data_IF_611824934764
#
_entry.id   IF_611824934764
#
_cell.length_a   1.000
_cell.length_b   1.000
_cell.length_c   1.000
_cell.angle_alpha   90.00
_cell.angle_beta   90.00
_cell.angle_gamma   90.00
#
_symmetry.space_group_name_H-M   'P 1'
#
loop_
_entity.id
_entity.type
_entity.pdbx_description
1 polymer ?
#
# COMPACT_ATOMS: atom_id res chain seq x y z
N UNK A 1 23.47 38.72 -2.22
CA UNK A 1 22.86 39.68 -1.56
C UNK A 1 21.30 39.20 -1.39
N UNK A 2 21.01 39.18 -2.84
CA UNK A 2 19.03 38.69 -3.00
C UNK A 2 18.70 37.53 -2.51
N UNK A 3 19.03 36.87 -1.94
CA UNK A 3 19.30 35.14 -1.41
C UNK A 3 19.37 35.09 -0.08
N UNK A 4 18.81 35.07 1.21
CA UNK A 4 19.00 34.60 2.39
C UNK A 4 19.04 33.22 2.62
N UNK A 5 20.10 32.27 3.16
CA UNK A 5 19.70 30.57 3.61
C UNK A 5 18.41 31.03 4.87
N UNK A 6 17.66 30.13 4.53
CA UNK A 6 16.61 29.61 5.50
C UNK A 6 17.38 28.03 5.59
N UNK A 7 17.54 27.85 7.18
CA UNK A 7 17.51 26.30 7.49
C UNK A 7 16.09 25.37 7.80
N UNK A 8 16.30 24.67 6.95
CA UNK A 8 15.32 24.02 7.63
C UNK A 8 15.37 22.50 7.73
N UNK A 9 14.78 22.31 9.14
CA UNK A 9 14.92 21.34 10.25
C UNK A 9 14.01 19.69 9.34
N UNK A 10 14.48 18.79 9.82
CA UNK A 10 13.71 17.65 9.88
C UNK A 10 12.31 17.97 10.55
N UNK A 11 11.61 17.01 10.41
CA UNK A 11 10.48 17.10 11.27
C UNK A 11 10.66 16.15 12.61
N UNK A 12 9.99 16.23 13.51
CA UNK A 12 9.70 15.26 14.32
C UNK A 12 8.48 14.01 14.60
N UNK A 13 8.45 12.90 15.16
CA UNK A 13 7.77 11.96 14.85
C UNK A 13 6.62 12.60 14.60
N UNK A 14 6.17 13.07 15.96
CA UNK A 14 4.67 13.89 16.43
C UNK A 14 3.94 14.74 14.83
N UNK A 15 5.14 15.32 14.63
CA UNK A 15 4.89 16.41 14.25
C UNK A 15 4.58 15.70 12.39
N UNK A 16 5.50 14.78 12.24
CA UNK A 16 5.06 13.86 11.01
C UNK A 16 3.93 13.27 10.67
N UNK A 17 3.23 12.83 12.31
CA UNK A 17 2.16 11.83 11.86
C UNK A 17 0.72 13.08 11.68
N UNK A 18 0.76 14.35 12.27
CA UNK A 18 0.00 15.07 12.01
C UNK A 18 -0.06 15.93 10.31
N UNK A 19 1.15 15.98 9.75
CA UNK A 19 1.46 15.86 8.38
C UNK A 19 0.77 15.04 7.67
N UNK A 20 0.81 13.98 7.80
CA UNK A 20 0.43 12.57 7.07
C UNK A 20 -0.94 12.82 7.47
N UNK A 21 -1.38 13.29 8.36
CA UNK A 21 -3.46 13.17 8.98
C UNK A 21 -3.88 14.35 7.82
N UNK A 22 -3.31 15.56 7.83
CA UNK A 22 -3.59 16.28 7.15
C UNK A 22 -3.64 16.08 5.52
N UNK A 23 -2.93 15.66 5.09
CA UNK A 23 -2.51 15.65 3.68
C UNK A 23 -3.37 13.78 3.13
N UNK A 24 -3.73 12.54 4.20
CA UNK A 24 -4.20 11.67 3.95
C UNK A 24 -5.57 11.42 3.09
N UNK A 25 -6.29 12.64 3.17
CA UNK A 25 -7.60 12.28 2.04
C UNK A 25 -7.61 12.17 0.54
N UNK A 26 -6.02 13.69 0.60
CA UNK A 26 -5.48 13.65 -0.98
C UNK A 26 -4.87 12.27 -1.31
N UNK A 27 -4.36 11.52 -0.60
CA UNK A 27 -3.97 9.85 -1.13
C UNK A 27 -4.96 8.68 -1.34
N UNK A 28 -5.77 8.95 -0.32
CA UNK A 28 -6.90 8.21 0.33
C UNK A 28 -7.87 8.02 -1.48
N UNK A 29 -8.21 9.71 -1.78
CA UNK A 29 -8.87 9.70 -2.91
C UNK A 29 -7.93 9.63 -4.22
N UNK A 30 -6.51 9.85 -4.93
CA UNK A 30 -5.51 9.34 -5.50
C UNK A 30 -5.32 8.11 -5.75
N UNK A 31 -5.50 7.16 -4.52
CA UNK A 31 -5.62 5.52 -4.84
C UNK A 31 -6.79 5.03 -4.82
N UNK A 32 -7.70 5.35 -4.47
CA UNK A 32 -8.98 4.83 -3.66
C UNK A 32 -8.82 3.89 -2.74
N UNK A 33 -8.10 4.46 -1.73
CA UNK A 33 -8.13 3.47 -0.17
C UNK A 33 -8.72 3.97 0.66
N UNK A 34 -8.41 3.52 2.04
CA UNK A 34 -8.63 4.36 3.06
C UNK A 34 -7.45 3.80 4.31
N UNK A 35 -6.80 4.98 4.80
CA UNK A 35 -5.81 4.57 5.82
C UNK A 35 -6.30 4.69 7.11
N UNK A 36 -6.17 3.70 7.89
CA UNK A 36 -6.34 3.67 9.46
C UNK A 36 -5.47 4.46 10.10
N UNK A 37 -5.90 4.73 11.38
CA UNK A 37 -4.67 5.56 11.94
C UNK A 37 -4.08 4.80 12.55
N UNK A 38 -3.78 3.32 12.73
CA UNK A 38 -2.61 2.39 12.91
C UNK A 38 -1.45 2.92 11.78
N UNK A 39 -2.17 2.44 10.49
CA UNK A 39 -1.42 2.53 9.25
C UNK A 39 -0.54 4.12 8.97
N UNK A 40 -1.36 4.79 9.27
CA UNK A 40 -0.64 5.92 9.30
C UNK A 40 0.43 6.60 10.23
N UNK A 41 0.36 6.35 11.55
CA UNK A 41 1.34 5.86 12.15
C UNK A 41 2.64 4.68 11.83
N UNK A 42 2.04 3.75 11.79
CA UNK A 42 3.24 2.72 11.06
C UNK A 42 4.40 3.26 9.81
N UNK A 43 2.97 4.57 8.88
CA UNK A 43 4.38 4.95 7.93
C UNK A 43 5.25 5.71 8.83
N UNK A 44 4.89 6.22 9.62
CA UNK A 44 5.78 7.34 10.57
C UNK A 44 6.97 6.58 10.90
N UNK A 45 6.49 6.03 12.16
CA UNK A 45 7.32 4.89 13.02
C UNK A 45 8.46 4.01 12.25
N UNK A 46 8.12 3.14 11.39
CA UNK A 46 8.45 1.85 10.71
C UNK A 46 9.76 2.79 9.82
N UNK A 47 9.16 4.05 9.18
CA UNK A 47 10.56 4.39 8.00
C UNK A 47 11.19 5.13 9.21
N UNK A 48 10.97 6.34 10.29
CA UNK A 48 12.09 6.48 11.38
C UNK A 48 12.80 5.48 11.80
N UNK A 49 12.38 4.30 11.98
CA UNK A 49 13.49 3.55 12.62
C UNK A 49 14.16 2.32 11.89
N UNK A 50 13.48 2.38 10.39
CA UNK A 50 14.44 1.51 9.05
C UNK A 50 14.74 2.02 8.23
N UNK A 51 14.80 3.09 8.05
CA UNK A 51 15.23 3.83 7.02
C UNK A 51 15.88 4.94 7.85
N UNK A 52 17.11 4.81 7.04
CA UNK A 52 18.67 5.98 8.12
C UNK A 52 18.48 6.75 6.64
N UNK A 53 18.59 6.49 5.27
CA UNK A 53 19.26 7.49 4.38
C UNK A 53 18.18 8.52 3.72
N UNK A 54 17.12 8.65 4.20
CA UNK A 54 16.02 9.55 4.15
C UNK A 54 15.69 10.27 5.45
N UNK A 55 15.28 11.63 5.52
CA UNK A 55 14.49 12.64 6.45
C UNK A 55 12.78 12.19 6.44
N UNK A 56 12.61 12.71 7.98
CA UNK A 56 11.11 12.90 7.72
C UNK A 56 10.61 14.42 7.43
N UNK A 57 9.70 14.70 6.97
CA UNK A 57 8.42 13.47 6.76
C UNK A 57 8.56 13.17 5.38
N UNK A 58 9.74 13.61 4.34
CA UNK A 58 9.34 12.73 2.90
C UNK A 58 9.24 11.24 3.05
N UNK A 59 10.20 10.31 3.92
CA UNK A 59 10.40 8.76 3.77
C UNK A 59 9.02 8.39 4.44
N UNK A 60 8.27 8.96 5.10
CA UNK A 60 6.83 8.12 5.82
C UNK A 60 5.90 8.38 5.04
N UNK A 61 5.89 10.15 4.01
CA UNK A 61 5.33 10.17 2.63
C UNK A 61 5.60 9.25 1.51
N UNK A 62 6.39 8.82 1.07
CA UNK A 62 6.89 7.54 0.33
C UNK A 62 6.17 6.52 0.75
N UNK A 63 6.16 5.95 1.90
CA UNK A 63 6.39 4.73 2.31
C UNK A 63 4.41 4.94 2.04
N UNK A 64 3.35 5.92 2.65
CA UNK A 64 2.09 6.00 2.42
C UNK A 64 1.81 6.04 1.20
N UNK A 65 2.42 6.49 0.13
CA UNK A 65 2.13 6.85 -1.13
C UNK A 65 2.87 5.11 -1.57
N UNK A 66 3.45 4.28 -1.36
CA UNK A 66 4.01 3.17 -1.83
C UNK A 66 2.15 2.15 -1.68
N UNK A 67 2.10 2.38 0.14
CA UNK A 67 1.52 1.53 0.35
C UNK A 67 -0.13 1.36 0.01
N UNK A 68 -0.34 2.70 -0.52
CA UNK A 68 -1.65 3.24 -0.69
C UNK A 68 -1.98 2.36 -2.56
N UNK A 69 -0.81 2.94 -3.37
CA UNK A 69 -0.68 1.99 -4.45
C UNK A 69 -0.29 1.20 -4.63
N UNK A 70 -0.02 0.26 -4.11
CA UNK A 70 0.04 -1.42 -3.81
C UNK A 70 -1.18 -1.96 -3.86
N UNK A 71 -1.86 -1.87 -2.50
CA UNK A 71 -3.28 -1.99 -2.22
C UNK A 71 -4.42 -1.77 -3.07
N UNK A 72 -4.08 -0.76 -4.00
CA UNK A 72 -5.01 -0.15 -4.93
C UNK A 72 -4.54 -1.31 -6.21
N UNK A 73 -3.48 -1.53 -6.72
CA UNK A 73 -2.54 -2.67 -7.49
C UNK A 73 -3.18 -4.21 -7.10
N UNK A 74 -2.62 -4.37 -6.08
CA UNK A 74 -3.02 -5.95 -5.22
C UNK A 74 -4.50 -6.51 -5.59
N UNK A 75 -5.62 -5.09 -5.28
CA UNK A 75 -7.36 -5.63 -4.93
C UNK A 75 -7.53 -5.22 -6.20
N UNK A 76 -7.51 -4.56 -7.30
CA UNK A 76 -7.45 -4.34 -8.83
C UNK A 76 -8.24 -5.83 -8.96
N UNK A 77 -9.62 -6.63 -8.80
CA UNK A 77 -10.26 -7.33 -9.91
C UNK A 77 -10.63 -7.24 -11.13
N UNK A 78 -10.15 -7.00 -12.37
CA UNK A 78 -10.53 -6.62 -13.09
C UNK A 78 -12.21 -7.66 -13.65
N UNK A 79 -13.25 -7.16 -14.19
CA UNK A 79 -14.42 -8.26 -13.94
C UNK A 79 -14.17 -9.40 -15.20
N UNK A 80 -14.42 -10.40 -15.23
CA UNK A 80 -14.20 -11.68 -16.21
C UNK A 80 -15.59 -10.89 -17.37
N UNK A 81 -16.55 -10.50 -17.06
CA UNK A 81 -16.81 -9.91 -18.42
C UNK A 81 -16.12 -8.89 -19.78
N UNK A 82 -15.25 -7.89 -18.49
CA UNK A 82 -14.10 -7.13 -19.29
C UNK A 82 -13.25 -8.29 -20.16
N UNK A 83 -12.74 -8.86 -19.30
CA UNK A 83 -11.78 -10.05 -20.25
C UNK A 83 -12.57 -10.91 -21.46
N UNK A 84 -13.64 -10.91 -21.11
CA UNK A 84 -14.69 -11.66 -22.53
C UNK A 84 -14.70 -11.43 -23.08
N UNK A 85 -15.31 -9.75 -23.23
CA UNK A 85 -14.95 -8.40 -24.00
C UNK A 85 -14.05 -8.25 -24.72
N UNK A 86 -13.26 -7.70 -24.61
CA UNK A 86 -11.71 -7.54 -24.91
C UNK A 86 -10.96 -9.16 -25.89
N UNK A 87 -11.56 -10.16 -25.40
CA UNK A 87 -10.64 -11.32 -25.94
C UNK A 87 -11.70 -11.51 -27.37
N UNK A 88 -12.97 -11.32 -27.42
CA UNK A 88 -13.72 -11.14 -28.18
C UNK A 88 -13.87 -10.13 -29.44
N UNK A 89 -13.27 -9.23 -28.95
CA UNK A 89 -12.67 -8.07 -29.68
C UNK A 89 -11.56 -8.50 -30.49
N UNK A 90 -10.64 -8.51 -29.87
CA UNK A 90 -9.53 -8.96 -30.40
C UNK A 90 -9.72 -10.88 -31.36
N UNK A 91 -10.38 -11.09 -31.02
CA UNK A 91 -10.99 -12.54 -32.11
C UNK A 91 -11.72 -11.73 -33.20
N UNK A 92 -12.23 -11.05 -33.03
CA UNK A 92 -13.17 -10.14 -34.87
C UNK A 92 -12.04 -9.36 -35.07
N UNK A 93 -11.14 -8.49 -34.35
CA UNK A 93 -10.45 -7.94 -35.11
C UNK A 93 -9.26 -8.79 -35.93
N UNK A 94 -8.93 -9.43 -35.65
CA UNK A 94 -7.82 -10.59 -36.66
C UNK A 94 -8.74 -10.93 -37.13
N UNK A 95 -9.71 -11.70 -37.40
CA UNK A 95 -10.80 -12.08 -38.70
C UNK A 95 -10.86 -10.87 -39.39
N UNK A 96 -11.47 -9.60 -38.82
CA UNK A 96 -11.66 -8.49 -40.28
C UNK A 96 -10.51 -8.41 -41.33
N UNK A 97 -9.03 -8.51 -40.59
CA UNK A 97 -7.72 -8.08 -40.92
C UNK A 97 -7.29 -9.36 -41.65
N UNK A 98 -8.17 -10.90 -41.34
CA UNK A 98 -7.46 -11.79 -42.42
C UNK A 98 -8.25 -11.42 -43.66
N UNK A 99 -9.80 -11.22 -43.72
CA UNK A 99 -10.99 -11.09 -44.26
C UNK A 99 -10.45 -10.01 -45.30
N UNK A 100 -10.41 -8.75 -44.93
CA UNK A 100 -9.19 -7.90 -45.67
C UNK A 100 -8.48 -8.28 -46.51
N UNK A 101 -7.38 -8.83 -45.94
CA UNK A 101 -6.60 -9.85 -46.66
C UNK A 101 -6.98 -10.49 -48.62
N UNK A 102 -7.85 -11.04 -47.76
CA UNK A 102 -8.81 -11.89 -48.90
C UNK A 102 -9.68 -11.51 -49.76
N UNK A 103 -9.83 -9.86 -49.59
CA UNK A 103 -10.76 -9.01 -50.70
C UNK A 103 -12.11 -9.32 -50.60
N UNK A 104 -12.22 -9.82 -49.13
CA UNK A 104 -14.00 -10.58 -48.94
C UNK A 104 -14.61 -8.90 -48.20
N UNK A 105 -14.72 -7.81 -49.30
CA UNK A 105 -14.97 -6.39 -48.49
C UNK A 105 -16.78 -5.95 -47.53
N UNK A 106 -17.65 -7.03 -47.98
CA UNK A 106 -18.55 -7.19 -47.52
C UNK A 106 -18.94 -7.84 -46.42
N UNK A 107 -17.93 -8.88 -46.50
CA UNK A 107 -17.64 -9.67 -44.79
C UNK A 107 -16.88 -8.48 -43.83
N UNK A 108 -15.86 -8.09 -44.23
CA UNK A 108 -15.03 -7.09 -43.35
C UNK A 108 -15.97 -5.69 -42.62
N UNK A 109 -17.00 -5.23 -43.85
CA UNK A 109 -17.92 -4.57 -43.39
C UNK A 109 -18.42 -4.70 -42.13
N UNK A 110 -19.33 -5.97 -42.47
CA UNK A 110 -20.03 -6.60 -40.69
C UNK A 110 -19.33 -6.76 -39.99
N UNK A 111 -17.69 -7.26 -39.96
CA UNK A 111 -16.96 -7.16 -39.12
C UNK A 111 -16.81 -6.22 -38.44
N UNK A 112 -16.43 -5.33 -38.82
CA UNK A 112 -16.13 -3.69 -38.77
C UNK A 112 -17.64 -3.37 -37.69
N UNK A 113 -18.98 -3.47 -38.35
CA UNK A 113 -19.82 -3.17 -37.39
C UNK A 113 -20.28 -3.67 -35.94
N UNK A 114 -19.68 -5.24 -35.69
CA UNK A 114 -19.61 -6.09 -35.05
C UNK A 114 -18.50 -5.50 -33.93
N UNK A 115 -17.52 -5.03 -34.59
CA UNK A 115 -16.08 -4.33 -33.93
C UNK A 115 -16.67 -2.98 -32.93
N UNK A 116 -16.75 -2.42 -33.44
CA UNK A 116 -17.51 -0.98 -33.34
C UNK A 116 -18.59 -1.32 -32.15
N UNK A 117 -19.40 -2.18 -32.06
CA UNK A 117 -20.57 -2.76 -31.48
C UNK A 117 -19.64 -3.30 -30.01
N UNK A 118 -18.59 -3.75 -29.98
CA UNK A 118 -17.49 -4.30 -28.91
C UNK A 118 -16.92 -3.80 -28.28
N UNK A 119 -16.45 -2.68 -29.04
CA UNK A 119 -15.81 -1.43 -28.64
C UNK A 119 -16.93 -0.83 -27.38
N UNK A 120 -17.78 -0.51 -28.05
CA UNK A 120 -18.66 0.61 -27.06
C UNK A 120 -19.07 0.00 -25.71
N UNK A 121 -19.44 -1.49 -26.24
CA UNK A 121 -19.85 -2.51 -25.00
C UNK A 121 -18.69 -2.67 -24.04
N UNK A 122 -17.47 -2.60 -24.41
CA UNK A 122 -15.92 -2.53 -23.65
C UNK A 122 -16.22 -1.49 -23.04
N UNK A 123 -16.15 -0.16 -23.50
CA UNK A 123 -16.15 0.93 -22.93
C UNK A 123 -17.17 1.65 -21.92
N UNK A 124 -18.27 0.85 -22.03
CA UNK A 124 -19.75 0.84 -21.20
C UNK A 124 -19.49 0.40 -20.00
N UNK A 125 -18.95 -1.30 -20.25
CA UNK A 125 -18.82 -2.08 -19.32
C UNK A 125 -17.25 -1.53 -17.94
N UNK A 126 -16.63 -0.91 -18.69
CA UNK A 126 -15.41 -0.14 -18.62
C UNK A 126 -15.36 0.97 -17.06
N UNK A 127 -16.53 2.02 -18.24
CA UNK A 127 -17.14 3.03 -17.24
C UNK A 127 -17.99 2.72 -15.96
N UNK A 128 -18.72 1.66 -16.13
CA UNK A 128 -19.62 0.96 -14.94
C UNK A 128 -18.64 0.67 -13.66
N UNK A 129 -17.68 -0.53 -14.29
CA UNK A 129 -16.47 -1.46 -12.90
C UNK A 129 -15.85 -0.23 -12.31
N UNK A 130 -15.28 1.18 -13.47
CA UNK A 130 -14.42 2.19 -12.66
C UNK A 130 -15.73 2.70 -11.46
N UNK A 131 -16.60 2.93 -11.97
CA UNK A 131 -17.65 4.19 -11.42
C UNK A 131 -18.26 2.94 -10.10
N UNK A 132 -18.17 1.54 -9.96
CA UNK A 132 -18.45 0.96 -8.87
C UNK A 132 -17.18 0.26 -8.28
N UNK A 133 -15.89 0.79 -8.56
CA UNK A 133 -14.55 0.91 -7.45
C UNK A 133 -14.59 1.40 -7.35
N UNK A 134 -14.56 3.27 -7.68
CA UNK A 134 -14.47 3.96 -6.35
C UNK A 134 -16.00 4.09 -5.21
N UNK A 135 -16.31 3.36 -5.26
CA UNK A 135 -17.53 3.38 -4.39
C UNK A 135 -17.04 2.20 -3.33
N UNK A 136 -15.99 1.40 -3.19
CA UNK A 136 -15.37 0.68 -2.73
C UNK A 136 -13.70 0.92 -2.08
N UNK A 137 -13.10 1.35 -1.52
CA UNK A 137 -12.18 2.13 -0.86
C UNK A 137 -11.80 0.80 0.37
N UNK A 138 -10.61 0.27 -0.09
CA UNK A 138 -9.76 -0.72 0.02
C UNK A 138 -9.37 -0.28 1.36
N UNK A 139 -9.03 -0.93 2.63
CA UNK A 139 -8.45 -0.51 3.62
C UNK A 139 -6.98 -0.57 3.75
N UNK A 140 -6.25 -0.03 3.73
CA UNK A 140 -4.57 0.00 4.40
C UNK A 140 -3.99 -0.29 5.76
N UNK A 141 -3.91 -1.01 6.22
CA UNK A 141 -3.81 -1.41 7.74
C UNK A 141 -2.04 -1.44 7.97
N UNK A 142 -1.65 -1.55 8.98
CA UNK A 142 -0.24 -1.52 9.74
C UNK A 142 0.64 -2.51 9.15
N UNK A 143 0.01 -3.60 8.75
CA UNK A 143 0.48 -5.01 7.92
C UNK A 143 0.87 -4.65 6.80
N UNK A 144 -0.04 -3.75 6.14
CA UNK A 144 0.21 -3.36 4.68
C UNK A 144 1.72 -2.53 4.28
N UNK A 145 1.63 -2.19 5.41
CA UNK A 145 2.56 -0.37 5.71
C UNK A 145 3.74 -1.28 6.01
N UNK A 146 3.86 -2.27 6.81
CA UNK A 146 5.25 -3.36 7.10
C UNK A 146 5.59 -3.94 6.25
N UNK A 147 5.20 -4.61 5.42
CA UNK A 147 5.10 -5.33 4.16
C UNK A 147 6.06 -4.39 3.22
N UNK A 148 5.53 -2.90 2.52
CA UNK A 148 5.99 -1.72 2.19
C UNK A 148 7.20 -1.24 2.53
N UNK A 149 7.57 -1.08 3.49
CA UNK A 149 8.71 -1.09 4.25
C UNK A 149 9.98 -2.32 4.66
N UNK A 150 9.53 -3.26 4.49
CA UNK A 150 10.05 -4.27 4.37
C UNK A 150 10.62 -4.11 2.74
N UNK A 151 9.78 -4.24 2.07
CA UNK A 151 10.03 -3.79 0.55
C UNK A 151 11.54 -3.18 0.10
N UNK A 152 11.43 -1.92 0.53
CA UNK A 152 12.10 -0.43 0.41
C UNK A 152 13.44 -0.77 1.31
N UNK A 153 13.31 -1.76 2.46
CA UNK A 153 14.46 -1.34 3.36
C UNK A 153 15.45 -2.76 2.66
N UNK A 154 14.73 -3.84 2.51
CA UNK A 154 15.25 -5.18 2.31
C UNK A 154 15.04 -5.78 3.55
N UNK A 155 14.36 -5.20 4.75
CA UNK A 155 14.75 -5.74 6.13
C UNK A 155 13.63 -6.20 6.34
N UNK A 156 13.34 -7.63 7.08
CA UNK A 156 11.83 -7.89 6.85
C UNK A 156 11.36 -7.91 8.51
N UNK A 157 10.46 -6.79 8.19
CA UNK A 157 10.25 -5.60 9.42
C UNK A 157 8.80 -6.14 10.37
N UNK A 158 8.08 -7.03 9.56
CA UNK A 158 6.99 -7.81 10.42
C UNK A 158 7.74 -9.56 10.85
N UNK A 159 8.80 -10.13 10.42
CA UNK A 159 9.36 -11.10 11.34
C UNK A 159 10.26 -10.69 12.20
N UNK A 160 10.89 -9.09 12.46
CA UNK A 160 11.45 -8.52 13.75
C UNK A 160 10.76 -8.54 14.87
N UNK A 161 9.80 -7.54 14.17
CA UNK A 161 8.25 -7.28 15.14
C UNK A 161 7.70 -8.70 16.08
N UNK A 162 7.57 -9.28 15.70
CA UNK A 162 7.35 -10.61 15.93
C UNK A 162 8.06 -11.65 16.56
N UNK A 163 9.22 -11.77 16.29
CA UNK A 163 10.26 -12.18 17.27
C UNK A 163 10.49 -11.47 18.38
N UNK A 164 10.73 -10.12 18.59
CA UNK A 164 10.99 -9.28 19.46
C UNK A 164 9.74 -9.19 20.26
N UNK A 165 8.45 -9.38 19.85
CA UNK A 165 7.41 -9.51 20.85
C UNK A 165 7.07 -10.70 21.70
N UNK A 166 7.61 -12.02 21.08
CA UNK A 166 8.29 -13.31 21.45
C UNK A 166 9.11 -13.57 22.56
N UNK A 167 10.34 -12.49 22.23
CA UNK A 167 11.27 -12.55 23.16
C UNK A 167 10.94 -11.38 24.44
N UNK A 168 10.25 -10.42 24.28
CA UNK A 168 9.47 -9.34 25.10
C UNK A 168 8.85 -10.11 26.21
N UNK A 169 7.84 -11.13 25.65
CA UNK A 169 7.40 -11.91 26.50
C UNK A 169 7.87 -12.89 27.63
N UNK A 170 8.33 -13.86 26.86
CA UNK A 170 9.65 -14.75 27.20
C UNK A 170 10.67 -13.85 28.22
N UNK A 171 10.88 -12.52 28.60
CA UNK A 171 11.77 -12.05 28.86
C UNK A 171 12.12 -12.60 30.37
N UNK A 172 10.97 -12.46 31.18
CA UNK A 172 10.83 -12.61 32.96
C UNK A 172 11.07 -13.73 33.24
N UNK A 173 11.03 -14.64 32.14
CA UNK A 173 11.29 -16.31 32.47
C UNK A 173 12.77 -16.26 32.39
N UNK A 174 13.28 -15.71 31.22
CA UNK A 174 14.92 -15.81 31.15
C UNK A 174 15.53 -15.37 32.21
N UNK A 175 14.84 -14.23 33.03
CA UNK A 175 15.81 -13.41 33.77
C UNK A 175 15.87 -14.31 35.07
N UNK A 176 14.48 -14.78 35.69
CA UNK A 176 14.16 -15.53 36.63
C UNK A 176 14.90 -16.95 36.47
N UNK A 177 15.39 -17.36 35.54
CA UNK A 177 16.58 -18.82 35.53
C UNK A 177 17.35 -18.57 36.19
N UNK A 178 17.76 -16.91 35.70
CA UNK A 178 19.21 -16.61 35.84
C UNK A 178 19.39 -16.11 37.26
N UNK A 179 18.26 -15.34 38.34
CA UNK A 179 18.41 -14.30 39.13
C UNK A 179 17.44 -15.25 39.85
N UNK A 180 17.83 -15.26 41.11
CA UNK A 180 17.16 -16.66 42.37
C UNK A 180 16.88 -15.12 43.20
N UNK A 181 15.62 -15.10 44.15
CA UNK A 181 15.30 -14.59 44.87
C UNK A 181 14.51 -13.35 44.50
N UNK A 182 14.50 -12.26 43.58
CA UNK A 182 14.55 -11.50 43.39
C UNK A 182 13.72 -11.25 42.40
N UNK A 183 11.86 -11.94 42.36
CA UNK A 183 11.32 -11.85 41.37
C UNK A 183 10.46 -10.20 41.43
N UNK A 184 9.95 -9.43 42.36
CA UNK A 184 9.29 -8.48 42.51
C UNK A 184 10.12 -7.54 41.61
N UNK A 185 11.65 -7.13 41.75
CA UNK A 185 12.47 -6.47 40.91
C UNK A 185 12.56 -6.61 39.29
N UNK A 186 12.69 -7.61 39.29
CA UNK A 186 13.08 -8.43 37.82
C UNK A 186 11.65 -8.08 37.37
N UNK A 187 10.27 -8.62 37.60
CA UNK A 187 9.23 -8.01 36.78
C UNK A 187 8.74 -6.46 36.87
N UNK A 188 9.48 -5.64 38.02
CA UNK A 188 9.19 -4.33 37.63
C UNK A 188 10.66 -3.42 36.72
N UNK A 189 11.62 -4.48 36.34
CA UNK A 189 12.39 -4.33 35.01
C UNK A 189 12.11 -4.01 34.04
N UNK A 190 11.64 -5.63 34.09
CA UNK A 190 10.71 -6.48 32.36
C UNK A 190 9.76 -4.98 31.95
N UNK A 191 8.96 -5.00 33.19
CA UNK A 191 7.66 -4.15 32.62
C UNK A 191 8.09 -2.75 32.53
N UNK A 192 9.11 -1.94 32.57
CA UNK A 192 9.70 -0.96 32.54
C UNK A 192 10.08 -0.86 31.05
N UNK A 193 11.15 -2.42 30.29
CA UNK A 193 11.48 -2.42 28.96
C UNK A 193 10.19 -2.75 28.07
N UNK A 194 9.32 -3.44 28.43
CA UNK A 194 8.18 -3.94 28.21
C UNK A 194 7.50 -2.44 27.53
N UNK A 195 7.29 -1.13 28.46
CA UNK A 195 6.49 -0.30 28.36
C UNK A 195 7.50 0.55 27.19
N UNK A 196 8.65 0.77 27.64
CA UNK A 196 9.52 1.66 26.35
C UNK A 196 9.74 1.30 25.19
N UNK A 197 9.10 -0.66 25.15
CA UNK A 197 8.98 -0.55 23.60
C UNK A 197 7.68 -0.61 22.69
N UNK A 198 7.20 -0.86 23.56
CA UNK A 198 5.67 -0.37 23.35
C UNK A 198 5.33 1.31 22.82
N UNK A 199 6.30 2.13 23.33
CA UNK A 199 6.18 3.60 22.98
C UNK A 199 4.58 4.30 24.20
N UNK A 200 4.70 3.37 25.20
CA UNK A 200 3.67 3.93 26.44
C UNK A 200 4.94 4.35 27.37
#
# INVERSE_FOLDING_TARGET
RRFQKVMVEPTSIEETIEILHNIKNKYEDHHNVSFTDEAIRACVTLTSRYMTDRFLPDKAIDAMDEAGSRIHIIKIVVPKTILELEKRLEEVTNLKNSVVKSQKYEEAAKLRDDEKRLEKELETAQQEWEAQSRLHKEVVTEDNVAEVVSMMTGIPVYRIAEAESKRLKELPDKIKAKIIGQDEAVLKVVKSIQRNRVGL
#
